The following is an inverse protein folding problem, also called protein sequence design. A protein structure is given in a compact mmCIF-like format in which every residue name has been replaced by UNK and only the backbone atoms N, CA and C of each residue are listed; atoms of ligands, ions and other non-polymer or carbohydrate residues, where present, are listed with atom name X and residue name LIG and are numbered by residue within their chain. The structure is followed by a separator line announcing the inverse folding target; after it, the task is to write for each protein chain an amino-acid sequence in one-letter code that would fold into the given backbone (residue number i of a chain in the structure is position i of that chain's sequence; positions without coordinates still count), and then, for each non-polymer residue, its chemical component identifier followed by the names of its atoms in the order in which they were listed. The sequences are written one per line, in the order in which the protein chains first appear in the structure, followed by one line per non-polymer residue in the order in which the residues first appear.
data_IF_622883041915
#
_entry.id   IF_622883041915
#
_cell.length_a   1.000
_cell.length_b   1.000
_cell.length_c   1.000
_cell.angle_alpha   90.00
_cell.angle_beta   90.00
_cell.angle_gamma   90.00
#
_symmetry.space_group_name_H-M   'P 1'
#
loop_
_entity.id
_entity.type
_entity.pdbx_description
1 polymer ?
#
# COMPACT_ATOMS: atom_id res chain seq x y z
N UNK A 1 -8.70 28.83 -15.16
CA UNK A 1 -7.76 27.94 -14.88
C UNK A 1 -8.18 26.67 -15.23
N UNK A 2 -9.03 25.62 -16.19
CA UNK A 2 -9.49 24.14 -15.33
C UNK A 2 -8.30 23.03 -14.72
N UNK A 3 -8.91 22.51 -14.44
CA UNK A 3 -7.99 21.19 -14.24
C UNK A 3 -8.05 20.18 -15.42
N UNK A 4 -6.55 19.84 -15.12
CA UNK A 4 -6.07 18.77 -16.84
C UNK A 4 -7.11 17.63 -16.22
N UNK A 5 -7.62 17.06 -17.35
CA UNK A 5 -8.92 15.89 -16.80
C UNK A 5 -8.22 14.41 -17.54
N UNK A 6 -8.23 13.98 -16.52
CA UNK A 6 -7.19 12.75 -16.45
C UNK A 6 -8.13 11.62 -15.50
N UNK A 7 -8.98 11.91 -14.88
CA UNK A 7 -9.33 11.06 -14.13
C UNK A 7 -11.14 10.77 -14.41
N UNK A 8 -11.44 9.66 -14.38
CA UNK A 8 -12.87 8.83 -14.55
C UNK A 8 -13.47 9.43 -13.16
N UNK A 9 -14.41 10.17 -12.62
CA UNK A 9 -14.85 10.98 -11.85
C UNK A 9 -16.52 10.36 -11.80
N UNK A 10 -16.65 9.97 -10.75
CA UNK A 10 -18.41 9.83 -10.32
C UNK A 10 -18.92 10.96 -9.75
N UNK A 11 -20.11 11.34 -9.97
CA UNK A 11 -20.82 12.41 -9.58
C UNK A 11 -20.92 12.76 -8.05
N UNK A 12 -20.07 12.02 -7.36
CA UNK A 12 -20.02 12.52 -5.71
C UNK A 12 -19.09 13.27 -5.14
N UNK A 13 -19.69 14.49 -4.31
CA UNK A 13 -18.65 15.32 -3.86
C UNK A 13 -18.55 14.95 -2.08
N UNK A 14 -17.17 13.91 -1.78
CA UNK A 14 -17.37 14.43 -0.10
C UNK A 14 -17.10 15.15 0.51
N UNK A 15 -17.52 15.90 1.63
CA UNK A 15 -17.11 17.23 2.11
C UNK A 15 -17.09 16.66 3.71
N UNK A 16 -17.67 15.66 4.32
CA UNK A 16 -16.96 14.95 5.35
C UNK A 16 -16.91 13.86 5.06
N UNK A 17 -16.01 13.35 6.43
CA UNK A 17 -15.93 12.01 7.16
C UNK A 17 -15.46 11.47 8.68
N UNK A 18 -15.89 10.36 8.81
CA UNK A 18 -15.41 9.61 10.28
C UNK A 18 -15.64 8.14 10.41
N UNK A 19 -14.79 7.84 11.05
CA UNK A 19 -13.89 6.12 10.84
C UNK A 19 -14.38 5.72 9.68
N UNK A 20 -15.86 4.95 9.42
CA UNK A 20 -15.44 4.42 8.38
C UNK A 20 -16.72 4.82 7.40
N UNK A 21 -17.49 6.37 7.73
CA UNK A 21 -18.60 6.86 7.05
C UNK A 21 -17.91 8.53 6.30
N UNK A 22 -18.55 8.43 5.44
CA UNK A 22 -17.84 9.85 4.30
C UNK A 22 -19.32 10.42 3.81
N UNK A 23 -19.57 11.25 3.73
CA UNK A 23 -21.12 12.30 3.69
C UNK A 23 -20.90 13.22 1.96
N UNK A 24 -21.37 13.47 1.76
CA UNK A 24 -21.52 14.12 0.81
C UNK A 24 -21.96 14.96 0.78
N UNK A 25 -21.80 16.23 -0.29
CA UNK A 25 -22.68 17.35 -0.41
C UNK A 25 -24.09 17.77 0.20
N UNK A 26 -24.75 16.43 -0.76
CA UNK A 26 -26.16 16.69 -0.36
C UNK A 26 -26.83 15.94 1.28
N UNK A 27 -25.44 15.53 1.75
CA UNK A 27 -25.63 14.79 2.71
C UNK A 27 -26.13 13.20 3.13
N UNK A 28 -25.55 12.78 1.95
CA UNK A 28 -25.52 11.32 1.67
C UNK A 28 -24.98 10.19 2.33
N UNK A 29 -25.33 9.52 3.31
CA UNK A 29 -24.21 8.76 3.99
C UNK A 29 -23.60 7.59 3.50
N UNK A 30 -22.32 7.57 2.84
CA UNK A 30 -21.64 6.39 2.33
C UNK A 30 -20.54 5.33 3.55
N UNK A 31 -21.26 4.24 3.45
CA UNK A 31 -20.45 3.40 3.93
C UNK A 31 -18.97 3.05 2.94
N UNK A 32 -17.84 3.34 3.28
CA UNK A 32 -16.32 3.32 2.93
C UNK A 32 -15.82 1.91 3.28
N UNK A 33 -15.73 0.94 2.51
CA UNK A 33 -15.22 -0.31 2.61
C UNK A 33 -13.80 0.34 0.89
N UNK A 34 -13.52 1.00 0.62
CA UNK A 34 -12.58 1.34 0.03
C UNK A 34 -11.21 2.36 0.35
N UNK A 35 -11.12 3.03 1.39
CA UNK A 35 -10.56 4.06 2.31
C UNK A 35 -9.45 4.49 1.63
N UNK A 36 -9.63 5.27 0.01
CA UNK A 36 -9.55 6.12 -0.73
C UNK A 36 -8.25 5.46 -1.58
N UNK A 37 -8.22 4.12 -1.99
CA UNK A 37 -6.91 3.06 -2.46
C UNK A 37 -6.44 2.34 -1.00
N UNK A 38 -7.09 2.39 0.31
CA UNK A 38 -6.26 1.52 1.36
C UNK A 38 -5.91 3.08 1.92
N UNK A 39 -5.58 4.26 1.74
CA UNK A 39 -4.76 5.23 2.14
C UNK A 39 -5.36 5.16 3.47
N UNK A 40 -6.41 5.44 3.77
CA UNK A 40 -7.26 5.69 5.27
C UNK A 40 -7.15 4.24 5.76
N UNK A 41 -6.09 4.20 6.82
CA UNK A 41 -5.63 3.07 7.75
C UNK A 41 -6.56 3.10 9.34
N UNK A 42 -6.59 4.06 10.01
CA UNK A 42 -7.23 4.32 11.45
C UNK A 42 -8.01 5.01 11.32
N UNK A 43 -9.37 4.96 10.08
CA UNK A 43 -10.56 6.06 9.87
C UNK A 43 -10.23 7.14 9.68
N UNK A 44 -11.17 7.65 9.03
CA UNK A 44 -11.20 8.96 8.84
C UNK A 44 -11.73 9.64 9.69
N UNK A 45 -10.87 11.11 10.06
CA UNK A 45 -11.15 12.27 11.48
C UNK A 45 -10.95 11.62 12.56
N UNK A 46 -10.01 10.63 12.51
CA UNK A 46 -9.53 10.15 13.80
C UNK A 46 -9.38 11.35 14.50
N UNK A 47 -10.13 11.15 16.55
CA UNK A 47 -9.81 12.63 17.11
C UNK A 47 -8.11 13.08 17.24
N UNK A 48 -7.74 11.52 17.45
CA UNK A 48 -5.93 11.70 17.97
C UNK A 48 -5.35 12.26 17.03
N UNK A 49 -5.11 11.97 15.63
CA UNK A 49 -4.99 12.14 14.42
C UNK A 49 -4.89 13.59 14.18
N UNK A 50 -6.49 13.92 14.20
CA UNK A 50 -6.76 15.18 14.13
C UNK A 50 -5.94 16.20 15.35
N UNK A 51 -6.07 16.03 16.31
CA UNK A 51 -5.35 16.75 17.01
C UNK A 51 -3.83 17.13 17.55
N UNK A 52 -3.28 15.99 16.65
CA UNK A 52 -2.07 15.62 16.33
C UNK A 52 -1.31 16.56 15.61
N UNK A 53 -2.14 16.64 14.30
CA UNK A 53 -1.86 17.82 12.81
C UNK A 53 -1.83 18.91 13.47
N UNK A 54 -3.19 19.25 14.28
CA UNK A 54 -3.47 20.68 14.74
C UNK A 54 -2.39 21.46 15.85
N UNK A 55 -2.22 20.49 16.78
CA UNK A 55 -0.91 20.98 17.39
C UNK A 55 0.25 21.06 16.65
N UNK A 56 0.79 20.29 15.57
CA UNK A 56 2.04 20.02 15.25
C UNK A 56 1.89 21.56 14.24
N UNK A 57 0.59 21.82 13.84
CA UNK A 57 0.61 22.71 12.40
C UNK A 57 1.00 24.21 13.24
N UNK A 58 0.34 24.21 14.79
CA UNK A 58 0.40 25.30 15.61
C UNK A 58 1.68 25.83 15.48
N UNK A 59 2.59 24.62 16.06
CA UNK A 59 3.74 25.22 16.53
C UNK A 59 5.03 25.28 15.11
N UNK A 60 4.79 24.40 14.21
CA UNK A 60 5.88 24.27 12.81
C UNK A 60 5.44 23.05 12.06
N UNK A 61 5.27 23.71 11.05
CA UNK A 61 4.76 22.44 9.73
C UNK A 61 5.89 22.15 9.31
N UNK A 62 7.16 22.82 8.56
CA UNK A 62 7.99 22.59 8.12
C UNK A 62 9.28 23.57 8.31
N UNK A 63 10.93 22.52 8.27
CA UNK A 63 11.96 22.74 7.97
C UNK A 63 12.60 22.28 7.01
N UNK A 64 13.11 23.06 6.66
CA UNK A 64 15.13 21.98 5.95
C UNK A 64 14.83 21.02 6.47
N UNK A 65 15.51 19.61 6.04
CA UNK A 65 16.58 18.89 6.10
C UNK A 65 17.90 18.73 6.72
N UNK A 66 18.50 20.32 6.63
CA UNK A 66 19.36 20.42 7.08
C UNK A 66 19.97 20.39 8.15
N UNK A 67 18.76 20.58 9.36
CA UNK A 67 18.26 20.68 10.74
C UNK A 67 17.63 19.49 11.08
N UNK A 68 17.97 19.79 12.68
CA UNK A 68 17.46 18.30 13.32
C UNK A 68 15.80 18.99 13.78
N UNK A 69 15.35 17.17 13.28
CA UNK A 69 13.85 16.95 13.62
C UNK A 69 13.62 15.79 14.54
N UNK A 70 13.39 16.18 15.44
CA UNK A 70 13.40 14.73 16.37
C UNK A 70 12.30 13.93 16.39
N UNK A 71 11.21 14.52 15.49
CA UNK A 71 10.12 13.72 15.11
C UNK A 71 10.19 12.41 13.95
N UNK A 72 11.41 12.99 13.41
CA UNK A 72 11.77 12.00 12.39
C UNK A 72 12.41 10.89 12.79
N UNK A 73 13.14 11.02 14.46
CA UNK A 73 13.83 9.92 15.36
C UNK A 73 12.67 9.14 15.87
N UNK A 74 11.70 9.71 16.37
CA UNK A 74 10.67 9.02 17.23
C UNK A 74 9.68 8.25 16.06
N UNK A 75 9.41 9.10 14.90
CA UNK A 75 8.88 7.96 13.97
C UNK A 75 9.39 6.63 13.55
N UNK A 76 11.10 7.04 13.36
CA UNK A 76 11.80 5.84 12.80
C UNK A 76 11.75 4.93 13.71
N UNK A 77 12.01 5.51 15.47
CA UNK A 77 12.14 4.50 16.40
C UNK A 77 10.62 3.33 16.59
N UNK A 78 9.52 4.15 16.40
CA UNK A 78 8.52 3.85 16.96
C UNK A 78 8.15 2.32 15.38
N UNK A 79 7.92 3.04 14.39
CA UNK A 79 8.18 2.52 13.21
C UNK A 79 9.12 1.03 13.50
N UNK A 80 10.16 1.22 13.45
CA UNK A 80 11.03 0.07 14.00
C UNK A 80 10.87 -1.00 14.49
N UNK A 81 10.09 -0.54 16.42
CA UNK A 81 9.56 -1.46 17.26
C UNK A 81 8.70 -1.90 16.44
N UNK A 82 7.55 -1.49 16.04
CA UNK A 82 6.54 -2.34 15.86
C UNK A 82 6.18 -2.91 14.48
N UNK A 83 7.14 -3.04 13.54
CA UNK A 83 7.28 -4.00 12.25
C UNK A 83 8.08 -4.69 12.43
N UNK A 84 8.76 -4.92 13.36
CA UNK A 84 9.96 -5.49 13.72
C UNK A 84 11.54 -5.40 13.44
N UNK A 85 11.52 -4.08 12.50
CA UNK A 85 12.60 -3.77 12.08
C UNK A 85 13.57 -2.94 12.68
N UNK A 86 13.72 -2.96 13.97
CA UNK A 86 14.52 -1.71 14.91
C UNK A 86 16.10 -1.57 14.26
N UNK A 87 16.66 -2.54 13.92
CA UNK A 87 17.88 -2.27 12.90
C UNK A 87 17.86 -1.57 11.47
N UNK A 88 17.00 -1.54 11.13
CA UNK A 88 16.51 -0.54 9.80
C UNK A 88 16.98 0.79 10.13
N UNK A 89 17.82 1.28 9.22
CA UNK A 89 17.19 2.80 8.89
C UNK A 89 16.05 2.73 7.98
N UNK A 90 15.64 4.40 8.14
CA UNK A 90 14.22 4.79 7.71
C UNK A 90 14.57 6.26 7.01
N UNK A 91 14.42 5.92 5.61
CA UNK A 91 14.19 7.39 4.50
C UNK A 91 12.84 7.75 4.51
N UNK A 92 12.48 9.07 4.72
CA UNK A 92 11.42 9.49 4.60
C UNK A 92 11.09 10.25 3.45
N UNK A 93 10.26 10.16 2.95
CA UNK A 93 9.71 10.95 1.41
C UNK A 93 8.31 10.99 1.46
N UNK A 94 7.52 11.41 0.16
CA UNK A 94 6.34 12.14 0.43
C UNK A 94 5.11 11.32 -0.37
N UNK A 95 5.56 10.35 -0.81
CA UNK A 95 4.39 9.18 -1.76
C UNK A 95 5.23 7.98 -1.99
N UNK A 96 4.27 6.84 -1.99
CA UNK A 96 4.76 5.36 -2.84
C UNK A 96 5.87 5.26 -3.73
N UNK A 97 4.98 6.21 -4.69
CA UNK A 97 6.30 6.41 -6.43
C UNK A 97 7.65 6.99 -5.72
N UNK A 98 7.83 8.32 -4.94
CA UNK A 98 9.05 8.40 -4.57
C UNK A 98 9.93 7.49 -3.23
N UNK A 99 9.11 6.58 -2.57
CA UNK A 99 9.33 5.58 -1.97
C UNK A 99 10.32 4.58 -2.90
N UNK A 100 9.80 3.87 -3.88
CA UNK A 100 9.93 2.74 -4.94
C UNK A 100 11.26 3.78 -5.20
N UNK A 101 11.09 4.53 -5.97
CA UNK A 101 12.29 5.52 -7.26
C UNK A 101 13.70 5.34 -6.52
N UNK A 102 13.10 5.55 -4.60
CA UNK A 102 14.70 5.60 -3.59
C UNK A 102 15.13 4.82 -3.71
N UNK A 103 13.83 3.34 -3.13
CA UNK A 103 14.18 2.07 -3.13
C UNK A 103 15.24 1.28 -4.04
N UNK A 104 14.53 1.55 -5.67
CA UNK A 104 15.01 1.25 -6.61
C UNK A 104 16.63 2.18 -7.25
N UNK A 105 17.05 3.22 -6.46
CA UNK A 105 18.19 3.76 -7.08
C UNK A 105 19.48 3.36 -5.73
N UNK A 106 19.01 3.42 -4.84
CA UNK A 106 19.12 2.97 -3.75
C UNK A 106 20.31 1.19 -3.97
N UNK A 107 19.42 0.53 -4.09
CA UNK A 107 19.65 -0.95 -4.93
C UNK A 107 21.10 -0.86 -5.74
N UNK A 108 20.47 -0.05 -7.20
CA UNK A 108 21.76 0.40 -8.40
C UNK A 108 22.96 0.78 -7.54
N UNK A 109 22.98 1.81 -6.71
CA UNK A 109 24.28 2.18 -6.04
C UNK A 109 24.93 1.08 -5.51
N UNK A 110 24.03 0.24 -4.47
CA UNK A 110 24.84 -1.02 -3.87
C UNK A 110 25.19 -1.95 -5.14
N UNK A 111 24.69 -2.27 -5.88
CA UNK A 111 24.89 -3.17 -6.87
C UNK A 111 26.10 -3.04 -7.61
N UNK A 112 25.80 -1.47 -8.55
CA UNK A 112 26.79 -1.16 -9.42
C UNK A 112 26.24 -1.26 -10.87
N UNK A 113 24.89 -1.95 -10.68
CA UNK A 113 23.99 -2.31 -11.92
C UNK A 113 22.70 -1.90 -12.15
N UNK A 114 21.93 -2.30 -12.98
CA UNK A 114 20.50 -1.16 -13.86
C UNK A 114 19.66 -1.95 -14.06
N UNK A 115 19.52 -3.59 -14.47
CA UNK A 115 18.50 -3.70 -14.79
C UNK A 115 17.74 -4.79 -13.36
N UNK A 116 15.93 -4.43 -13.79
CA UNK A 116 15.53 -4.56 -12.31
C UNK A 116 14.65 -5.89 -12.95
N UNK A 117 14.63 -6.34 -11.96
CA UNK A 117 13.02 -7.75 -11.91
C UNK A 117 12.20 -6.94 -11.46
N UNK A 118 10.80 -6.95 -12.13
CA UNK A 118 9.36 -7.02 -11.52
C UNK A 118 8.79 -7.71 -11.82
N UNK A 119 7.16 -7.86 -11.08
CA UNK A 119 6.41 -9.23 -11.84
C UNK A 119 5.31 -8.33 -12.90
N UNK A 120 4.62 -9.30 -13.62
CA UNK A 120 3.78 -9.02 -14.48
C UNK A 120 2.39 -8.59 -13.60
N UNK A 121 1.23 -7.75 -14.62
CA UNK A 121 0.12 -6.96 -13.37
C UNK A 121 0.69 -6.31 -12.50
N UNK A 122 1.97 -5.81 -12.09
CA UNK A 122 2.82 -5.11 -11.05
C UNK A 122 2.37 -3.58 -11.24
N UNK A 123 2.04 -2.86 -9.70
CA UNK A 123 2.06 -1.52 -10.01
C UNK A 123 2.89 -0.88 -8.78
N UNK A 124 3.62 -0.17 -9.07
CA UNK A 124 4.53 0.71 -8.27
C UNK A 124 4.74 2.15 -8.10
N UNK A 125 4.22 2.45 -8.87
CA UNK A 125 4.29 4.60 -9.23
C UNK A 125 4.19 4.98 -10.61
N UNK A 126 4.16 6.55 -10.52
CA UNK A 126 4.10 6.82 -11.87
C UNK A 126 5.19 7.56 -12.12
N UNK A 127 6.32 8.26 -11.26
CA UNK A 127 7.41 8.84 -11.93
C UNK A 127 8.24 7.61 -12.59
N UNK A 128 9.73 8.08 -13.19
CA UNK A 128 10.15 7.77 -14.25
C UNK A 128 10.66 5.82 -13.95
N UNK A 129 11.43 5.64 -12.75
CA UNK A 129 11.78 4.86 -12.53
C UNK A 129 10.50 3.80 -11.75
N UNK A 130 9.55 4.20 -10.94
CA UNK A 130 8.16 3.33 -10.97
C UNK A 130 7.25 3.04 -11.61
N UNK A 131 7.23 3.89 -12.87
CA UNK A 131 6.46 3.51 -13.88
C UNK A 131 6.99 2.03 -15.00
N UNK A 132 8.46 2.77 -14.98
CA UNK A 132 9.12 1.44 -15.93
C UNK A 132 8.84 -0.20 -15.06
N UNK A 133 8.85 -0.08 -13.64
CA UNK A 133 8.67 -1.68 -12.99
C UNK A 133 7.33 -1.31 -13.06
N UNK A 134 6.16 -0.61 -13.60
CA UNK A 134 4.91 -0.85 -13.49
C UNK A 134 4.43 -1.76 -14.67
N UNK A 135 3.94 -2.87 -14.75
CA UNK A 135 3.03 -3.47 -15.89
C UNK A 135 2.08 -2.88 -16.36
N UNK A 136 2.37 -1.77 -17.44
CA UNK A 136 1.10 -1.15 -17.46
C UNK A 136 1.61 -0.09 -18.97
N UNK A 137 1.83 -0.53 -20.31
CA UNK A 137 2.39 0.06 -21.20
C UNK A 137 1.75 1.13 -21.51
N UNK A 138 0.34 1.94 -21.45
CA UNK A 138 0.04 2.59 -21.63
C UNK A 138 0.23 3.83 -20.73
N UNK A 139 0.72 3.64 -19.17
CA UNK A 139 0.85 5.06 -18.54
C UNK A 139 2.24 5.08 -19.03
N UNK A 140 3.11 4.21 -19.76
CA UNK A 140 4.59 4.94 -19.79
C UNK A 140 4.94 5.85 -21.08
N UNK A 141 5.24 6.92 -20.94
CA UNK A 141 5.88 8.07 -22.08
C UNK A 141 6.90 7.42 -22.66
N UNK A 142 7.11 7.69 -23.57
CA UNK A 142 8.61 7.59 -24.47
C UNK A 142 9.65 8.12 -23.19
N UNK A 143 9.94 9.07 -22.81
CA UNK A 143 10.67 9.36 -21.54
C UNK A 143 11.20 8.13 -20.90
N UNK A 144 10.22 7.55 -20.74
CA UNK A 144 10.38 6.25 -19.44
C UNK A 144 11.32 5.26 -19.81
N UNK A 145 11.00 5.28 -20.96
CA UNK A 145 11.17 3.40 -21.62
C UNK A 145 12.84 3.38 -21.57
N UNK A 146 13.44 4.32 -21.02
CA UNK A 146 15.07 3.92 -20.90
C UNK A 146 15.84 3.11 -19.87
N UNK A 147 14.98 2.59 -18.92
CA UNK A 147 15.00 1.75 -17.89
C UNK A 147 14.81 0.39 -17.99
N UNK A 148 15.87 -0.09 -17.93
CA UNK A 148 16.22 -2.16 -17.97
C UNK A 148 15.59 -2.62 -17.21
N UNK A 149 14.37 -3.11 -17.48
CA UNK A 149 13.29 -4.26 -16.82
C UNK A 149 13.02 -5.30 -17.59
N UNK A 150 12.86 -6.46 -16.59
CA UNK A 150 12.20 -7.98 -17.34
C UNK A 150 11.12 -8.03 -16.08
N UNK A 151 9.95 -8.60 -16.89
CA UNK A 151 8.86 -8.72 -15.92
C UNK A 151 8.70 -10.18 -16.39
N UNK A 152 8.56 -10.82 -14.84
CA UNK A 152 8.30 -12.46 -14.94
C UNK A 152 7.14 -12.90 -14.08
N UNK A 153 6.60 -13.70 -14.67
CA UNK A 153 4.85 -14.34 -14.01
C UNK A 153 4.89 -14.04 -12.14
N UNK A 154 4.06 -14.21 -11.43
CA UNK A 154 4.36 -13.97 -9.86
C UNK A 154 4.69 -15.59 -9.78
N UNK A 155 5.11 -15.92 -9.07
CA UNK A 155 4.72 -17.72 -8.14
C UNK A 155 6.01 -18.21 -9.47
N UNK A 156 6.75 -17.53 -10.40
CA UNK A 156 7.78 -18.37 -10.89
C UNK A 156 9.08 -17.85 -10.62
N UNK A 157 9.62 -18.93 -9.94
CA UNK A 157 10.88 -18.92 -9.14
C UNK A 157 12.52 -19.13 -10.35
N UNK A 158 11.93 -20.17 -11.20
CA UNK A 158 12.64 -20.60 -11.91
C UNK A 158 13.28 -19.31 -13.06
N UNK A 159 12.44 -19.00 -13.87
CA UNK A 159 12.23 -17.68 -14.34
C UNK A 159 13.20 -16.24 -14.01
N UNK A 160 12.47 -16.21 -12.51
CA UNK A 160 13.45 -15.49 -11.61
C UNK A 160 15.18 -15.63 -11.37
N UNK A 161 15.35 -17.09 -11.41
CA UNK A 161 16.91 -17.52 -11.14
C UNK A 161 17.35 -17.91 -12.67
N UNK A 162 16.95 -17.58 -13.43
CA UNK A 162 17.54 -17.67 -14.73
C UNK A 162 17.52 -15.93 -15.39
N UNK A 163 17.24 -14.92 -14.83
CA UNK A 163 17.26 -14.26 -15.09
C UNK A 163 18.28 -13.55 -14.30
N UNK A 164 18.57 -13.68 -12.97
CA UNK A 164 19.52 -13.64 -11.94
C UNK A 164 21.04 -13.83 -12.14
N UNK A 165 21.10 -14.82 -12.92
CA UNK A 165 21.81 -15.42 -13.75
C UNK A 165 22.56 -14.94 -14.27
N UNK A 166 22.29 -13.75 -15.56
CA UNK A 166 22.93 -13.26 -16.21
C UNK A 166 24.13 -12.00 -15.84
N UNK A 167 23.81 -11.95 -14.56
CA UNK A 167 24.79 -11.10 -13.56
C UNK A 167 24.45 -9.92 -13.27
N UNK A 168 23.16 -9.11 -14.10
CA UNK A 168 23.32 -7.72 -14.23
C UNK A 168 21.93 -7.29 -13.69
N UNK A 169 21.53 -8.00 -12.84
CA UNK A 169 20.39 -7.52 -11.95
C UNK A 169 20.88 -6.58 -11.08
N UNK A 170 20.42 -5.60 -10.91
CA UNK A 170 20.57 -4.54 -10.07
C UNK A 170 19.38 -4.83 -8.36
N UNK A 171 18.62 -5.07 -9.06
CA UNK A 171 17.14 -5.15 -7.70
C UNK A 171 16.15 -6.56 -8.49
N UNK A 172 15.19 -6.63 -7.38
CA UNK A 172 14.24 -7.52 -7.39
C UNK A 172 12.94 -6.61 -6.95
N UNK A 173 11.76 -6.41 -7.39
CA UNK A 173 10.99 -5.61 -6.63
C UNK A 173 9.57 -6.19 -6.98
N UNK A 174 8.99 -6.43 -5.87
CA UNK A 174 7.39 -7.29 -5.88
C UNK A 174 6.40 -6.66 -4.37
N UNK A 175 5.51 -6.44 -5.21
CA UNK A 175 4.46 -5.75 -3.57
C UNK A 175 4.20 -7.11 -2.78
N UNK A 176 4.24 -7.33 -1.50
CA UNK A 176 3.44 -7.94 -0.43
C UNK A 176 2.03 -8.37 -1.21
N UNK A 177 1.07 -7.72 -1.59
CA UNK A 177 -0.21 -8.30 -2.71
C UNK A 177 -0.56 -7.24 -3.74
N UNK A 178 -0.43 -7.89 -4.81
CA UNK A 178 -0.66 -7.20 -6.13
C UNK A 178 -1.99 -6.36 -6.04
N UNK A 179 -2.10 -4.94 -5.49
CA UNK A 179 -2.99 -4.40 -5.44
C UNK A 179 -4.02 -4.03 -6.34
N UNK A 180 -3.74 -3.51 -7.60
CA UNK A 180 -4.03 -2.77 -9.00
C UNK A 180 -4.77 -4.20 -9.87
N UNK A 181 -3.80 -5.59 -9.96
CA UNK A 181 -3.87 -6.78 -10.68
C UNK A 181 -5.68 -7.36 -10.30
N UNK A 182 -5.92 -7.06 -9.11
CA UNK A 182 -6.88 -7.47 -8.38
C UNK A 182 -6.66 -8.46 -7.11
N UNK A 183 -6.07 -8.34 -6.46
CA UNK A 183 -5.60 -8.80 -5.31
C UNK A 183 -4.70 -10.08 -5.29
N UNK A 184 -4.28 -10.48 -6.03
CA UNK A 184 -2.73 -11.16 -6.13
C UNK A 184 -1.80 -11.33 -5.38
N UNK A 185 -1.82 -12.29 -4.56
CA UNK A 185 -0.22 -12.86 -3.62
C UNK A 185 0.75 -13.67 -4.26
N UNK A 186 1.86 -13.42 -3.77
CA UNK A 186 2.43 -14.19 -3.70
C UNK A 186 2.21 -15.10 -2.94
N UNK A 187 2.63 -16.78 -3.19
CA UNK A 187 2.54 -17.65 -2.35
C UNK A 187 4.06 -17.77 -1.29
N UNK A 188 3.90 -17.55 0.05
CA UNK A 188 4.26 -17.88 0.65
C UNK A 188 5.95 -18.42 0.65
N UNK A 189 5.80 -19.71 0.42
CA UNK A 189 6.79 -20.14 -0.41
C UNK A 189 7.64 -19.94 -1.46
N UNK A 190 7.05 -19.21 -2.33
CA UNK A 190 7.45 -18.48 -3.51
C UNK A 190 8.43 -17.21 -3.02
N UNK A 191 8.13 -16.22 -1.97
CA UNK A 191 8.29 -15.74 -1.10
C UNK A 191 9.63 -16.15 -0.58
N UNK A 192 9.98 -17.21 0.42
CA UNK A 192 10.93 -17.77 0.94
C UNK A 192 12.00 -18.29 -0.36
N UNK A 193 11.90 -18.40 -1.20
CA UNK A 193 12.75 -19.25 -2.44
C UNK A 193 13.43 -17.94 -3.02
N UNK A 194 12.49 -17.11 -3.49
CA UNK A 194 12.78 -15.15 -3.61
C UNK A 194 13.99 -14.55 -2.88
N UNK A 195 13.63 -14.57 -1.67
CA UNK A 195 14.51 -14.26 -0.47
C UNK A 195 15.56 -15.04 -0.38
N UNK A 196 16.04 -16.06 -0.88
CA UNK A 196 16.92 -17.24 -0.65
C UNK A 196 17.94 -16.85 -1.74
N UNK A 197 17.42 -17.07 -2.85
CA UNK A 197 17.78 -16.64 -4.16
C UNK A 197 18.44 -15.14 -4.17
N UNK A 198 17.85 -14.28 -4.04
CA UNK A 198 18.30 -12.86 -3.91
C UNK A 198 19.69 -13.10 -2.74
N UNK A 199 19.32 -13.57 -1.74
CA UNK A 199 20.57 -13.74 -0.98
C UNK A 199 21.60 -14.28 -1.16
N UNK A 200 21.54 -15.21 -1.83
CA UNK A 200 22.84 -16.00 -2.67
C UNK A 200 23.73 -15.12 -3.69
N UNK A 201 22.71 -14.45 -4.26
CA UNK A 201 23.39 -13.87 -5.53
C UNK A 201 23.73 -12.11 -5.39
N UNK A 202 23.48 -12.05 -4.01
CA UNK A 202 23.55 -10.72 -3.55
C UNK A 202 23.08 -10.04 -4.40
N UNK A 203 21.72 -9.57 -4.84
CA UNK A 203 20.99 -9.07 -5.46
C UNK A 203 19.71 -8.48 -4.54
N UNK A 204 19.71 -7.12 -4.07
CA UNK A 204 18.64 -6.64 -3.29
C UNK A 204 17.05 -7.06 -3.49
N UNK A 205 16.50 -7.58 -2.51
CA UNK A 205 15.10 -7.92 -2.81
C UNK A 205 14.21 -5.86 -2.44
N UNK A 206 13.47 -5.82 -2.86
CA UNK A 206 12.25 -4.68 -2.19
C UNK A 206 11.19 -5.23 -2.33
N UNK A 207 10.74 -4.68 -0.98
CA UNK A 207 9.33 -5.55 -0.97
C UNK A 207 8.48 -4.34 -0.40
N UNK A 208 7.53 -4.06 -1.68
CA UNK A 208 6.57 -2.47 -1.88
C UNK A 208 5.47 -3.28 -1.03
N UNK A 209 5.71 -2.56 0.08
CA UNK A 209 4.45 -2.56 1.19
C UNK A 209 3.70 -1.58 1.06
N UNK A 210 3.37 -0.72 0.15
CA UNK A 210 2.36 0.83 0.30
C UNK A 210 1.63 0.49 0.38
N UNK A 211 0.69 -0.48 -0.21
CA UNK A 211 -0.86 -0.88 -0.10
C UNK A 211 -0.73 -1.81 0.94
N UNK A 212 0.06 -3.00 1.35
CA UNK A 212 -0.46 -4.33 1.71
C UNK A 212 0.45 -3.85 3.70
N UNK A 213 0.95 -3.05 3.52
CA UNK A 213 1.20 -2.39 5.14
C UNK A 213 0.50 -1.91 5.73
N UNK A 214 1.12 -1.42 7.07
CA UNK A 214 0.45 -0.83 8.43
C UNK A 214 -0.67 -1.75 9.01
N UNK A 215 -0.79 -2.62 8.87
CA UNK A 215 -1.45 -3.62 9.52
C UNK A 215 -2.70 -4.42 8.58
N UNK A 216 -2.89 -3.76 7.50
CA UNK A 216 -3.81 -4.08 6.19
C UNK A 216 -3.91 -5.33 6.32
N UNK A 217 -3.30 -6.27 5.96
CA UNK A 217 -3.27 -7.87 5.81
C UNK A 217 -3.40 -8.90 7.24
N UNK A 218 -3.61 -8.01 8.30
CA UNK A 218 -4.06 -8.40 9.66
C UNK A 218 -2.11 -9.04 10.56
N UNK A 219 -1.14 -8.14 9.77
CA UNK A 219 0.34 -8.45 10.38
C UNK A 219 0.76 -6.77 9.47
N UNK A 220 1.55 -6.68 10.27
CA UNK A 220 1.84 -5.17 10.22
C UNK A 220 2.67 -4.93 8.76
N UNK A 221 3.31 -5.96 7.88
CA UNK A 221 3.56 -6.01 6.21
C UNK A 221 3.61 -7.57 6.09
N UNK A 222 2.77 -7.35 4.70
CA UNK A 222 2.43 -8.47 4.16
C UNK A 222 3.07 -9.44 3.95
N UNK A 223 4.72 -9.51 3.84
CA UNK A 223 5.35 -10.31 3.38
C UNK A 223 5.86 -11.14 5.32
N UNK A 224 5.55 -10.73 6.14
CA UNK A 224 5.78 -11.18 7.69
C UNK A 224 5.06 -12.94 7.66
N UNK A 225 4.20 -12.75 7.00
CA UNK A 225 3.37 -14.20 6.49
C UNK A 225 4.73 -15.45 6.20
N UNK A 226 5.35 -14.79 5.24
CA UNK A 226 6.59 -15.69 4.88
C UNK A 226 7.39 -15.81 5.83
N UNK A 227 8.09 -14.66 6.55
CA UNK A 227 8.59 -14.82 7.46
C UNK A 227 9.79 -14.50 7.35
N UNK A 228 10.63 -13.94 6.21
CA UNK A 228 11.32 -13.49 5.46
C UNK A 228 12.05 -11.94 5.83
N UNK A 229 12.80 -11.71 5.68
CA UNK A 229 13.32 -10.21 6.32
C UNK A 229 14.16 -9.67 4.69
N UNK A 230 13.45 -8.90 3.95
CA UNK A 230 13.87 -7.88 2.27
C UNK A 230 15.10 -6.95 3.16
N UNK A 231 15.62 -7.05 1.93
CA UNK A 231 16.94 -6.00 1.85
C UNK A 231 16.31 -4.02 2.03
N UNK A 232 15.21 -4.25 1.58
CA UNK A 232 14.50 -2.78 1.49
C UNK A 232 12.69 -3.05 1.21
N UNK A 233 12.36 -2.26 2.51
CA UNK A 233 10.63 -1.98 2.67
C UNK A 233 10.24 -0.61 1.90
N UNK A 234 9.62 -0.99 1.07
CA UNK A 234 8.91 0.87 1.05
C UNK A 234 7.33 0.77 1.29
N UNK A 235 7.45 2.19 1.68
CA UNK A 235 5.48 1.71 2.72
C UNK A 235 5.14 3.56 2.34
N UNK A 236 4.15 3.85 2.41
CA UNK A 236 3.21 5.17 2.39
C UNK A 236 1.73 4.90 2.42
N UNK A 237 0.94 5.52 2.13
CA UNK A 237 -0.51 5.36 1.70
C UNK A 237 -1.12 4.79 3.50
N UNK A 238 -1.57 4.15 3.68
CA UNK A 238 -1.75 4.04 5.22
C UNK A 238 -0.74 4.28 6.34
N UNK A 239 0.66 4.84 5.88
CA UNK A 239 0.85 5.50 6.96
C UNK A 239 0.78 6.80 7.43
N UNK A 240 0.45 7.38 6.49
CA UNK A 240 -0.33 9.08 6.77
C UNK A 240 -1.91 9.20 6.93
N UNK A 241 -2.26 8.00 7.04
CA UNK A 241 -3.76 8.66 6.82
C UNK A 241 -4.73 9.37 6.44
N UNK A 242 -3.83 9.49 4.91
CA UNK A 242 -4.33 10.75 4.18
C UNK A 242 -3.20 12.16 3.86
N UNK A 243 -2.60 12.13 4.82
CA UNK A 243 -1.55 13.32 5.16
C UNK A 243 -0.47 12.50 3.94
N UNK A 244 -0.06 13.27 2.58
CA UNK A 244 1.14 12.68 1.72
C UNK A 244 2.27 12.15 2.71
N UNK A 245 3.01 11.19 2.87
CA UNK A 245 4.16 10.68 3.37
C UNK A 245 4.59 9.37 2.50
N UNK A 246 5.88 8.71 2.98
CA UNK A 246 6.07 7.71 2.47
C UNK A 246 7.46 7.59 3.19
N UNK A 247 8.29 6.18 2.96
CA UNK A 247 9.31 5.70 3.66
C UNK A 247 9.46 4.21 3.24
N UNK A 248 11.70 4.38 3.37
CA UNK A 248 12.04 3.44 2.70
C UNK A 248 13.01 2.94 3.97
N UNK A 249 12.16 1.97 4.42
CA UNK A 249 12.86 0.84 5.69
C UNK A 249 14.47 0.14 5.11
N UNK A 250 15.34 0.30 5.37
CA UNK A 250 16.78 0.20 4.81
C UNK A 250 17.62 -0.73 5.27
N UNK A 251 17.91 -2.11 4.96
CA UNK A 251 18.49 -3.17 5.91
C UNK A 251 20.03 -2.60 6.56
N UNK A 252 20.70 -2.97 7.82
CA UNK A 252 22.00 -2.61 8.29
C UNK A 252 23.26 -2.84 6.65
N UNK A 253 22.86 -3.62 5.57
CA UNK A 253 24.16 -3.74 4.76
C UNK A 253 24.28 -2.53 3.69
N UNK A 254 22.99 -1.65 4.10
CA UNK A 254 23.44 -0.19 3.09
C UNK A 254 24.33 0.62 3.93
N UNK A 255 25.61 1.03 2.82
CA UNK A 255 26.03 1.88 3.31
C UNK A 255 25.48 3.57 3.04
N UNK A 256 25.36 4.56 4.42
CA UNK A 256 24.53 5.79 3.92
C UNK A 256 25.84 6.77 3.63
N UNK A 257 25.35 7.38 2.38
CA UNK A 257 26.43 8.64 1.70
C UNK A 257 25.58 9.81 1.94
N UNK A 258 26.53 10.86 2.19
CA UNK A 258 25.41 12.15 2.55
C UNK A 258 25.09 12.64 0.82
N UNK A 259 24.62 13.00 0.60
CA UNK A 259 23.71 13.24 -0.76
C UNK A 259 23.40 12.69 -1.78
N UNK A 260 23.61 11.11 -1.11
CA UNK A 260 22.81 10.13 -1.87
C UNK A 260 21.40 9.87 -2.71
N UNK A 261 20.62 10.09 -1.81
CA UNK A 261 19.17 10.62 -1.79
C UNK A 261 18.81 11.93 -1.00
N UNK A 262 17.93 11.93 -1.35
CA UNK A 262 16.94 13.44 -0.67
C UNK A 262 16.10 14.13 -1.25
N UNK A 263 15.73 14.66 -0.69
CA UNK A 263 13.86 15.31 -0.51
C UNK A 263 13.75 16.54 0.04
N UNK A 264 12.99 17.47 -0.62
CA UNK A 264 13.01 18.78 0.09
C UNK A 264 11.90 18.83 1.30
N UNK A 265 10.37 17.92 1.06
CA UNK A 265 9.31 18.35 2.16
C UNK A 265 9.27 16.39 2.82
N UNK A 266 9.86 15.89 2.40
CA UNK A 266 10.20 14.21 3.17
C UNK A 266 10.15 14.52 4.77
N UNK A 267 9.91 13.51 5.63
CA UNK A 267 9.98 14.06 6.95
C UNK A 267 9.55 14.95 7.96
N UNK A 268 8.94 16.05 6.72
CA UNK A 268 8.69 17.31 7.43
C UNK A 268 7.92 17.15 8.73
N UNK A 269 7.85 17.67 9.92
CA UNK A 269 7.05 18.05 10.77
C UNK A 269 5.56 17.51 10.95
N UNK A 270 5.02 18.02 10.22
CA UNK A 270 3.22 17.82 9.84
C UNK A 270 3.16 16.27 9.63
N UNK A 271 4.27 16.24 8.76
CA UNK A 271 3.69 14.45 8.39
C UNK A 271 4.29 13.16 9.07
N UNK A 272 5.54 14.05 9.53
CA UNK A 272 5.90 13.22 10.93
C UNK A 272 5.12 12.70 11.87
N UNK A 273 4.29 14.15 12.37
CA UNK A 273 3.33 14.02 13.15
C UNK A 273 2.07 13.14 13.24
N UNK A 274 1.58 13.17 11.89
CA UNK A 274 0.41 12.24 11.05
C UNK A 274 1.18 10.57 11.58
N UNK A 275 2.10 10.57 10.85
CA UNK A 275 2.73 9.17 10.67
C UNK A 275 2.69 8.77 12.12
N UNK A 276 2.93 9.85 13.37
CA UNK A 276 3.19 9.23 14.75
C UNK A 276 2.25 8.63 15.25
N UNK A 277 1.07 9.79 14.80
CA UNK A 277 -0.31 9.47 15.48
C UNK A 277 -0.94 7.70 14.80
N UNK A 278 -0.88 8.06 13.82
CA UNK A 278 -1.33 6.65 12.74
C UNK A 278 -0.95 5.37 13.71
N UNK A 279 0.65 5.55 14.12
CA UNK A 279 1.00 4.00 14.09
C UNK A 279 0.44 4.33 16.24
N UNK A 280 0.29 4.81 16.70
CA UNK A 280 -0.17 5.26 18.70
C UNK A 280 -1.34 4.43 18.14
N UNK A 281 -2.49 5.22 17.42
CA UNK A 281 -3.83 4.67 17.11
C UNK A 281 -3.89 2.98 17.01
N UNK A 282 -2.90 2.38 15.80
CA UNK A 282 -2.99 1.52 15.42
C UNK A 282 -3.04 0.30 16.61
N UNK A 283 -1.40 0.42 17.78
CA UNK A 283 -1.67 0.16 18.69
C UNK A 283 -2.30 0.06 19.71
N UNK A 284 -3.07 1.13 20.16
CA UNK A 284 -3.90 1.53 21.47
C UNK A 284 -5.19 1.02 21.27
N UNK A 285 -5.56 1.11 19.91
CA UNK A 285 -6.67 0.31 19.02
C UNK A 285 -6.86 -1.31 18.68
N UNK A 286 -5.49 -1.86 19.01
CA UNK A 286 -5.35 -3.09 18.31
C UNK A 286 -5.85 -3.59 17.16
N UNK A 287 -5.34 -2.42 15.88
CA UNK A 287 -6.42 -2.53 14.59
C UNK A 287 -5.46 -3.59 14.56
N UNK A 288 -4.20 -3.66 14.05
CA UNK A 288 -3.89 -4.97 13.53
C UNK A 288 -4.48 -6.44 13.53
N UNK A 289 -4.61 -6.19 15.04
CA UNK A 289 -5.51 -7.58 15.49
C UNK A 289 -7.09 -7.34 14.67
N UNK A 290 -7.92 -6.32 15.07
CA UNK A 290 -9.17 -5.81 14.26
C UNK A 290 -9.16 -6.37 12.61
N UNK A 291 -8.21 -5.78 12.22
CA UNK A 291 -8.00 -6.46 10.65
C UNK A 291 -7.87 -7.92 10.12
N UNK A 292 -6.53 -8.47 10.97
CA UNK A 292 -7.06 -9.87 11.00
C UNK A 292 -8.23 -10.22 11.36
N UNK A 293 -9.27 -10.05 12.61
CA UNK A 293 -10.64 -10.91 12.89
C UNK A 293 -11.83 -10.59 11.81
N UNK A 294 -11.59 -9.50 11.75
CA UNK A 294 -12.92 -8.82 10.08
C UNK A 294 -12.86 -9.13 9.05
N UNK A 295 -10.89 -9.61 8.78
CA UNK A 295 -10.34 -10.26 7.35
C UNK A 295 -11.11 -11.32 7.32
N UNK A 296 -11.17 -12.62 8.18
CA UNK A 296 -11.50 -13.21 8.31
C UNK A 296 -13.09 -13.61 8.56
N UNK A 297 -13.94 -13.25 9.25
CA UNK A 297 -15.20 -12.88 9.64
C UNK A 297 -16.24 -12.86 8.30
N UNK A 298 -15.28 -11.59 7.24
CA UNK A 298 -15.82 -11.21 6.23
C UNK A 298 -15.47 -12.21 4.72
N UNK A 299 -14.58 -12.90 4.99
CA UNK A 299 -14.02 -14.18 4.31
C UNK A 299 -15.03 -15.42 4.12
N UNK A 300 -15.31 -15.39 5.39
CA UNK A 300 -16.28 -16.69 6.13
C UNK A 300 -17.67 -16.55 5.62
N UNK A 301 -18.49 -15.02 5.73
CA UNK A 301 -19.20 -14.45 5.49
C UNK A 301 -19.75 -14.57 3.85
N UNK A 302 -18.57 -14.20 2.93
CA UNK A 302 -18.38 -14.38 1.50
C UNK A 302 -18.19 -15.80 0.70
N UNK A 303 -17.85 -16.85 1.26
CA UNK A 303 -17.63 -18.08 1.01
C UNK A 303 -19.05 -18.66 1.18
N UNK A 304 -20.04 -18.12 1.69
CA UNK A 304 -21.31 -18.42 1.80
C UNK A 304 -22.23 -17.92 0.83
N UNK A 305 -22.06 -17.05 -0.22
CA UNK A 305 -22.88 -15.97 -0.92
C UNK A 305 -22.16 -16.63 -2.45
N UNK A 306 -23.68 -16.94 -3.07
CA UNK A 306 -23.80 -18.02 -4.04
C UNK A 306 -22.96 -16.98 -5.53
N UNK A 307 -23.44 -15.99 -5.47
CA UNK A 307 -22.65 -14.63 -6.43
C UNK A 307 -21.15 -14.55 -6.32
N UNK A 308 -20.41 -14.74 -4.84
CA UNK A 308 -19.23 -15.14 -4.93
C UNK A 308 -18.53 -16.18 -5.84
N UNK A 309 -17.40 -15.94 -6.83
CA UNK A 309 -16.77 -16.94 -7.47
C UNK A 309 -15.45 -17.37 -7.17
N UNK A 310 -15.29 -16.05 -6.46
CA UNK A 310 -13.61 -16.19 -5.45
C UNK A 310 -13.16 -15.16 -4.95
N UNK A 311 -12.51 -15.53 -3.75
CA UNK A 311 -11.71 -14.42 -2.94
C UNK A 311 -10.35 -14.29 -3.12
N UNK A 312 -9.75 -13.42 -2.63
CA UNK A 312 -8.33 -13.31 -2.72
C UNK A 312 -7.73 -12.58 -1.63
N UNK A 313 -6.73 -12.53 -1.39
CA UNK A 313 -6.33 -11.84 -0.13
C UNK A 313 -5.60 -12.04 1.11
N UNK A 314 -5.76 -11.26 2.14
CA UNK A 314 -5.50 -11.21 3.78
C UNK A 314 -5.88 -10.17 4.29
N UNK A 315 -6.31 -10.73 5.90
CA UNK A 315 -7.43 -9.73 6.44
C UNK A 315 -8.17 -8.60 5.46
N UNK A 316 -7.67 -7.21 5.96
CA UNK A 316 -9.08 -5.87 5.33
C UNK A 316 -8.26 -5.51 3.66
N UNK A 317 -7.89 -6.74 3.05
CA UNK A 317 -6.88 -6.71 1.97
C UNK A 317 -7.61 -7.61 1.04
N UNK A 318 -9.30 -7.42 0.52
CA UNK A 318 -9.76 -8.56 -0.02
C UNK A 318 -10.08 -7.89 -1.75
N UNK A 319 -9.55 -9.15 -2.40
CA UNK A 319 -10.56 -9.10 -3.85
C UNK A 319 -11.72 -10.00 -4.53
N UNK A 320 -12.82 -9.21 -4.79
CA UNK A 320 -13.40 -10.41 -4.61
C UNK A 320 -14.61 -10.70 -6.50
N UNK A 321 -14.03 -11.77 -6.95
CA UNK A 321 -14.86 -12.00 -8.17
C UNK A 321 -16.06 -12.42 -8.12
N UNK A 322 -16.75 -11.83 -8.72
CA UNK A 322 -18.57 -12.20 -8.63
C UNK A 322 -18.64 -13.32 -9.78
N UNK A 323 -19.68 -13.79 -9.94
CA UNK A 323 -20.19 -14.13 -11.20
C UNK A 323 -20.48 -13.27 -12.40
N UNK A 324 -19.93 -13.52 -13.55
CA UNK A 324 -20.50 -12.61 -14.82
C UNK A 324 -21.68 -12.05 -14.84
N UNK A 325 -22.77 -12.82 -14.41
CA UNK A 325 -24.32 -12.42 -14.30
C UNK A 325 -24.53 -11.28 -13.17
N UNK A 326 -23.49 -10.88 -12.23
CA UNK A 326 -23.68 -9.90 -11.03
C UNK A 326 -22.50 -8.47 -11.80
N UNK A 327 -21.72 -8.43 -12.84
CA UNK A 327 -20.75 -7.13 -12.85
C UNK A 327 -21.16 -6.00 -12.88
N UNK A 328 -22.22 -5.70 -12.52
CA UNK A 328 -22.71 -3.83 -12.52
C UNK A 328 -23.19 -4.00 -10.59
N UNK A 329 -22.93 -5.22 -10.03
CA UNK A 329 -23.14 -4.70 -8.59
C UNK A 329 -22.11 -3.99 -8.21
N UNK A 330 -21.11 -3.67 -8.46
CA UNK A 330 -20.40 -2.84 -7.99
C UNK A 330 -21.15 -0.80 -7.95
N UNK A 331 -21.59 -1.02 -9.16
CA UNK A 331 -22.00 0.52 -9.40
C UNK A 331 -23.48 0.27 -8.02
N UNK A 332 -24.22 -0.55 -8.44
CA UNK A 332 -25.44 -0.87 -7.56
C UNK A 332 -25.28 -0.51 -6.13
N UNK A 333 -24.12 -1.08 -5.60
CA UNK A 333 -23.75 -0.85 -4.39
C UNK A 333 -23.12 0.78 -3.96
N UNK A 334 -22.37 1.32 -5.22
CA UNK A 334 -22.19 2.76 -4.92
C UNK A 334 -23.39 3.63 -4.96
N UNK A 335 -24.10 3.62 -5.50
CA UNK A 335 -25.71 4.56 -6.55
C UNK A 335 -26.38 4.12 -5.59
N UNK A 336 -27.15 2.80 -4.99
CA UNK A 336 -28.47 2.48 -4.86
C UNK A 336 -27.87 2.12 -3.16
N UNK A 337 -27.14 1.53 -2.98
CA UNK A 337 -26.80 1.29 -1.81
C UNK A 337 -26.11 1.79 -0.39
N UNK A 338 -25.63 3.44 -1.42
CA UNK A 338 -24.04 3.74 -0.79
C UNK A 338 -22.80 3.14 -0.47
N UNK A 339 -22.38 2.32 -0.78
CA UNK A 339 -21.27 1.89 -0.18
C UNK A 339 -20.29 2.16 -1.43
N UNK A 340 -18.90 2.50 -0.81
CA UNK A 340 -17.81 2.87 -1.65
C UNK A 340 -17.05 1.48 -1.88
N UNK A 341 -16.58 0.63 -2.83
CA UNK A 341 -15.85 -0.13 -3.29
C UNK A 341 -14.88 0.41 -3.96
N UNK A 342 -13.29 -0.46 -4.59
CA UNK A 342 -12.48 -0.48 -5.50
C UNK A 342 -13.02 -1.47 -6.13
N UNK A 343 -12.40 -1.22 -7.53
CA UNK A 343 -12.17 -2.10 -8.75
C UNK A 343 -10.83 -2.24 -8.90
N UNK A 344 -10.76 -3.20 -9.66
CA UNK A 344 -9.30 -3.91 -10.40
C UNK A 344 -9.67 -4.17 -11.40
N UNK A 345 -8.46 -4.91 -12.25
CA UNK A 345 -8.55 -5.61 -13.84
C UNK A 345 -9.94 -6.92 -13.53
N UNK A 346 -9.87 -7.21 -14.34
CA UNK A 346 -10.85 -8.11 -14.73
C UNK A 346 -12.09 -8.55 -14.00
N UNK A 347 -13.20 -7.23 -13.38
CA UNK A 347 -13.76 -6.83 -13.05
C UNK A 347 -13.88 -7.49 -11.56
N UNK A 348 -12.95 -7.42 -11.11
CA UNK A 348 -12.64 -7.60 -9.47
C UNK A 348 -13.06 -6.22 -8.42
N UNK A 349 -14.29 -6.61 -7.49
CA UNK A 349 -14.03 -5.54 -6.60
C UNK A 349 -13.22 -5.85 -5.36
N UNK A 350 -12.59 -5.19 -5.12
CA UNK A 350 -11.68 -4.40 -3.70
C UNK A 350 -12.47 -4.39 -2.48
N UNK A 351 -12.19 -4.60 -1.29
CA UNK A 351 -12.14 -4.21 0.06
C UNK A 351 -11.32 -4.08 0.69
N UNK A 352 -10.84 -2.68 0.70
CA UNK A 352 -9.57 -1.90 1.54
C UNK A 352 -10.46 -0.88 2.93
N UNK A 353 -11.17 -1.45 3.70
CA UNK A 353 -11.91 -0.56 4.37
C UNK A 353 -11.24 0.11 5.31
N UNK A 354 -10.70 0.89 6.53
CA UNK A 354 -10.20 1.63 7.63
C UNK A 354 -9.92 0.20 8.42
N UNK A 355 -9.05 0.20 8.59
CA UNK A 355 -8.61 -0.96 9.97
C UNK A 355 -9.59 -1.45 11.14
N UNK A 356 -10.57 0.02 11.36
CA UNK A 356 -11.45 0.45 12.16
C UNK A 356 -12.77 -0.02 12.14
N UNK A 357 -12.91 -0.80 10.88
CA UNK A 357 -14.35 -1.48 10.38
C UNK A 357 -14.96 -2.40 11.66
N UNK A 358 -15.88 -2.08 11.66
CA UNK A 358 -16.96 -3.13 12.68
C UNK A 358 -17.49 -4.37 11.94
N UNK A 359 -17.83 -5.05 13.09
CA UNK A 359 -18.75 -6.22 11.96
C UNK A 359 -19.87 -5.82 11.80
N UNK A 360 -20.45 -4.52 12.68
CA UNK A 360 -21.70 -4.26 12.12
C UNK A 360 -21.51 -3.68 10.74
N UNK A 361 -20.69 -3.04 10.40
CA UNK A 361 -20.81 -2.60 9.02
C UNK A 361 -20.44 -3.83 7.99
N UNK A 362 -19.54 -4.69 8.12
CA UNK A 362 -18.91 -5.66 7.36
C UNK A 362 -20.79 -6.62 7.21
N UNK A 363 -21.65 -6.57 8.69
CA UNK A 363 -22.72 -7.16 7.97
C UNK A 363 -24.05 -6.09 7.26
N UNK A 364 -23.86 -4.49 7.36
CA UNK A 364 -24.40 -3.80 6.47
C UNK A 364 -23.89 -4.54 5.17
N UNK A 365 -22.79 -4.31 4.66
CA UNK A 365 -21.94 -4.75 3.30
C UNK A 365 -22.10 -5.95 2.17
N UNK A 366 -22.54 -6.88 3.43
CA UNK A 366 -23.21 -8.13 3.40
C UNK A 366 -24.80 -8.50 2.88
N UNK A 367 -25.76 -8.02 3.54
CA UNK A 367 -26.28 -8.04 3.38
C UNK A 367 -26.77 -7.05 2.19
N UNK A 368 -26.31 -5.84 1.82
CA UNK A 368 -26.56 -4.89 0.09
C UNK A 368 -26.08 -5.94 -0.66
N UNK A 369 -24.98 -6.40 -0.41
CA UNK A 369 -24.74 -7.54 -2.00
C UNK A 369 -25.65 -8.69 -1.38
N UNK A 370 -26.11 -9.37 -0.77
CA UNK A 370 -26.87 -10.33 -1.14
C UNK A 370 -28.36 -9.89 -1.90
N UNK A 371 -28.90 -8.62 -1.33
CA UNK A 371 -29.95 -8.20 -1.81
C UNK A 371 -29.42 -8.10 -3.76
N UNK A 372 -28.64 -7.25 -3.76
CA UNK A 372 -27.83 -7.08 -5.38
C UNK A 372 -27.81 -8.90 -6.05
N UNK A 373 -27.33 -9.49 -5.52
CA UNK A 373 -27.09 -10.67 -5.91
C UNK A 373 -27.99 -11.80 -5.63
N UNK A 374 -29.40 -11.81 -5.11
CA UNK A 374 -30.46 -12.51 -5.66
C UNK A 374 -31.35 -13.14 -6.28
#
# INVERSE_FOLDING_TARGET
MQLFDVYSLWNIEPVEAKGCRVWDKEGTEYLDLYGGHAVISIGHSHPKYVDSICKQAAKIGFYSNSVLNSLQQELATKLGQLSGYSDYSLFLCNSGAEANENALKLASFKTGKKRIIAFKEAFHGRTSGTVAVTDNPSVQAPFNKGHEVVFVNLNDIESVEEEISKGDVAAVIIEGIQGVAGIFQPTDSFLKQLDSVCKTNNVPLILDEIQSGYGRTGKFFAHQYANIKPDIITTAKGMGNGFPIGGVLISPEFEAKKGMLGTTFGGNHLACAAAIAVLDVIVEESLVNNAFNMGEYLQQELNKTPAVKAIRGRGLMLGIELKPEFSDVRNQLLFESHIFTGGAKNGVMRLLPPLSISKGDIDIFLSELKNKTA
#
